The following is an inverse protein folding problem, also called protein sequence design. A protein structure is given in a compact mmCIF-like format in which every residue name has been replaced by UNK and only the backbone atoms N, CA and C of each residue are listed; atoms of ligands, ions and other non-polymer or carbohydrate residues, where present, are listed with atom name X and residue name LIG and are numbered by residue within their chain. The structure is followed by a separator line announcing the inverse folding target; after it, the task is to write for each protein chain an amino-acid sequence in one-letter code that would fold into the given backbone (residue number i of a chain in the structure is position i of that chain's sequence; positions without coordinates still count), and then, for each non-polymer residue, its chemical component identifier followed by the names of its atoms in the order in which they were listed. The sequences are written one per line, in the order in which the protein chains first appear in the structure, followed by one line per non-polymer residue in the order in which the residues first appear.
data_IF_184943537217
#
_entry.id   IF_184943537217
#
_cell.length_a   1.000
_cell.length_b   1.000
_cell.length_c   1.000
_cell.angle_alpha   90.00
_cell.angle_beta   90.00
_cell.angle_gamma   90.00
#
_symmetry.space_group_name_H-M   'P 1'
#
loop_
_entity.id
_entity.type
_entity.pdbx_description
1 polymer ?
#
# COMPACT_ATOMS: atom_id res chain seq x y z
N UNK A 1 -44.92 18.94 -63.16
CA UNK A 1 -45.75 18.40 -62.15
C UNK A 1 -44.86 18.07 -60.75
N UNK A 2 -44.66 19.20 -59.60
CA UNK A 2 -45.47 19.05 -58.65
C UNK A 2 -45.78 17.77 -57.71
N UNK A 3 -45.14 17.91 -56.49
CA UNK A 3 -45.54 18.34 -55.32
C UNK A 3 -44.76 18.74 -54.45
N UNK A 4 -44.56 20.03 -54.01
CA UNK A 4 -44.50 20.66 -52.77
C UNK A 4 -44.58 19.50 -51.17
N UNK A 5 -44.42 19.27 -50.58
CA UNK A 5 -44.58 19.25 -49.16
C UNK A 5 -43.71 19.82 -47.98
N UNK A 6 -43.50 20.78 -47.65
CA UNK A 6 -43.41 21.63 -46.45
C UNK A 6 -43.96 21.20 -45.16
N UNK A 7 -43.00 20.81 -44.24
CA UNK A 7 -42.92 20.11 -43.40
C UNK A 7 -42.21 20.81 -41.69
N UNK A 8 -42.81 21.95 -41.36
CA UNK A 8 -42.04 22.83 -40.49
C UNK A 8 -41.92 22.23 -39.29
N UNK A 9 -40.78 21.66 -38.75
CA UNK A 9 -40.08 21.24 -37.73
C UNK A 9 -39.78 22.62 -36.41
N UNK A 10 -40.77 22.55 -35.68
CA UNK A 10 -40.57 23.27 -34.51
C UNK A 10 -39.52 23.05 -33.29
N UNK A 11 -38.92 23.90 -33.78
CA UNK A 11 -37.32 23.74 -32.70
C UNK A 11 -38.29 23.61 -30.96
N UNK A 12 -38.00 22.81 -30.52
CA UNK A 12 -38.32 22.54 -28.98
C UNK A 12 -37.07 23.08 -28.36
N UNK A 13 -37.76 24.37 -27.94
CA UNK A 13 -36.00 24.71 -26.75
C UNK A 13 -36.30 24.04 -25.82
N UNK A 14 -34.96 23.27 -25.45
CA UNK A 14 -34.83 22.64 -23.81
C UNK A 14 -35.05 23.06 -22.91
N UNK A 15 -36.08 23.16 -21.96
CA UNK A 15 -36.47 23.57 -20.71
C UNK A 15 -35.69 23.45 -20.02
N UNK A 16 -35.24 24.37 -19.82
CA UNK A 16 -34.28 24.85 -18.86
C UNK A 16 -35.07 24.77 -16.85
N UNK A 17 -34.00 24.04 -16.28
CA UNK A 17 -34.68 23.24 -14.89
C UNK A 17 -34.09 24.58 -13.91
N UNK A 18 -34.52 25.22 -13.27
CA UNK A 18 -34.18 26.06 -12.36
C UNK A 18 -33.33 25.40 -11.44
N UNK A 19 -32.18 26.16 -11.38
CA UNK A 19 -30.83 25.36 -10.48
C UNK A 19 -31.53 25.93 -9.14
N UNK A 20 -31.61 24.77 -8.44
CA UNK A 20 -31.91 24.68 -6.88
C UNK A 20 -31.05 25.50 -6.25
N UNK A 21 -31.30 26.57 -4.93
CA UNK A 21 -30.27 27.35 -4.13
C UNK A 21 -29.68 26.56 -4.07
N UNK A 22 -28.29 26.91 -4.30
CA UNK A 22 -27.28 25.80 -3.14
C UNK A 22 -27.15 26.55 -1.84
N UNK A 23 -27.28 25.68 -0.77
CA UNK A 23 -27.26 25.83 0.30
C UNK A 23 -25.73 26.49 0.95
N UNK A 24 -25.68 27.63 1.44
CA UNK A 24 -24.50 28.41 1.61
C UNK A 24 -23.94 26.75 2.64
N UNK A 25 -22.78 26.97 2.20
CA UNK A 25 -21.95 25.78 3.83
C UNK A 25 -21.94 26.02 4.56
N UNK A 26 -22.48 25.57 5.56
CA UNK A 26 -22.72 25.64 7.38
C UNK A 26 -21.40 26.58 7.46
N UNK A 27 -20.93 27.68 8.05
CA UNK A 27 -20.14 28.45 8.77
C UNK A 27 -18.99 27.16 9.43
N UNK A 28 -18.25 27.04 10.01
CA UNK A 28 -17.68 26.44 11.35
C UNK A 28 -18.02 26.37 11.82
N UNK A 29 -18.79 25.79 13.04
CA UNK A 29 -19.72 25.78 13.89
C UNK A 29 -18.43 25.95 15.23
N UNK A 30 -17.29 26.03 15.37
CA UNK A 30 -16.02 26.23 16.14
C UNK A 30 -16.49 27.45 16.90
N UNK A 31 -16.89 28.69 17.03
CA UNK A 31 -17.00 29.61 17.82
C UNK A 31 -17.78 29.55 18.62
N UNK A 32 -17.94 28.10 19.35
CA UNK A 32 -19.12 28.47 20.25
C UNK A 32 -18.72 27.14 21.81
N UNK A 33 -17.43 26.95 21.48
CA UNK A 33 -16.21 26.14 22.00
C UNK A 33 -14.89 26.21 22.29
N UNK A 34 -14.33 27.16 23.00
CA UNK A 34 -12.80 27.22 22.70
C UNK A 34 -12.34 26.40 23.34
N UNK A 35 -12.67 25.67 24.46
CA UNK A 35 -11.85 24.65 24.96
C UNK A 35 -11.82 23.17 24.04
N UNK A 36 -13.05 23.44 23.47
CA UNK A 36 -13.70 21.91 22.85
C UNK A 36 -11.73 22.16 21.05
N UNK A 37 -12.22 23.41 20.63
CA UNK A 37 -11.17 24.01 19.43
C UNK A 37 -9.40 23.43 20.25
N UNK A 38 -9.15 24.07 21.33
CA UNK A 38 -8.03 24.10 21.56
C UNK A 38 -7.25 22.27 21.98
N UNK A 39 -8.21 21.63 22.55
CA UNK A 39 -8.45 20.09 22.40
C UNK A 39 -8.29 19.79 21.15
N UNK A 40 -9.23 20.04 20.48
CA UNK A 40 -9.38 19.15 18.85
C UNK A 40 -7.60 19.23 18.30
N UNK A 41 -7.04 20.44 18.39
CA UNK A 41 -6.13 20.92 17.96
C UNK A 41 -4.75 20.32 18.27
N UNK A 42 -4.59 20.09 19.84
CA UNK A 42 -3.76 19.80 20.41
C UNK A 42 -3.68 18.17 20.09
N UNK A 43 -4.70 17.54 19.81
CA UNK A 43 -5.00 15.91 19.28
C UNK A 43 -4.45 15.98 17.83
N UNK A 44 -4.99 16.84 17.25
CA UNK A 44 -4.12 17.44 15.35
C UNK A 44 -2.94 17.29 15.52
N UNK A 45 -2.29 17.73 16.64
CA UNK A 45 -1.11 18.23 16.46
C UNK A 45 -0.24 17.09 17.12
N UNK A 46 -0.92 16.03 17.89
CA UNK A 46 -0.25 14.64 18.57
C UNK A 46 -0.02 13.86 17.14
N UNK A 47 -1.84 13.11 16.68
CA UNK A 47 -1.51 12.54 16.11
C UNK A 47 -0.50 12.75 14.20
N UNK A 48 -0.09 14.21 14.39
CA UNK A 48 0.99 14.56 13.13
C UNK A 48 1.66 14.33 13.38
N UNK A 49 2.47 14.32 14.72
CA UNK A 49 3.74 13.86 15.51
C UNK A 49 3.63 12.07 15.42
N UNK A 50 3.07 11.80 16.00
CA UNK A 50 3.05 10.32 15.50
C UNK A 50 3.13 9.48 14.24
N UNK A 51 2.30 10.29 13.37
CA UNK A 51 2.53 9.79 12.27
C UNK A 51 4.29 10.37 11.12
N UNK A 52 4.55 11.17 11.39
CA UNK A 52 6.01 11.68 11.34
C UNK A 52 6.53 10.27 11.99
N UNK A 53 7.06 9.75 13.18
CA UNK A 53 7.21 8.96 13.85
C UNK A 53 7.24 7.36 13.12
N UNK A 54 5.89 7.46 12.63
CA UNK A 54 5.68 6.52 11.32
C UNK A 54 6.54 6.41 10.24
N UNK A 55 6.52 7.17 9.54
CA UNK A 55 6.95 7.31 8.41
C UNK A 55 8.81 7.36 9.06
N UNK A 56 9.31 7.52 9.66
CA UNK A 56 10.68 7.44 10.24
C UNK A 56 11.25 5.91 10.70
N UNK A 57 9.96 5.24 10.83
CA UNK A 57 10.12 3.47 11.13
C UNK A 57 10.04 3.40 9.91
N UNK A 58 8.77 2.91 9.46
CA UNK A 58 8.42 3.03 7.63
C UNK A 58 9.80 3.20 6.95
N UNK A 59 10.90 3.86 6.72
CA UNK A 59 11.89 4.62 5.99
C UNK A 59 13.32 3.32 7.00
N UNK A 60 13.04 3.21 7.68
CA UNK A 60 14.09 1.93 8.79
C UNK A 60 13.69 0.47 7.95
N UNK A 61 12.63 0.57 8.20
CA UNK A 61 11.95 -1.26 7.49
C UNK A 61 12.18 -1.18 6.16
N UNK A 62 11.87 -0.38 5.44
CA UNK A 62 12.46 -0.81 4.03
C UNK A 62 13.99 -0.71 3.91
N UNK A 63 14.81 0.07 4.76
CA UNK A 63 16.24 -0.73 4.67
C UNK A 63 16.32 -1.67 4.76
N UNK A 64 16.02 -2.40 5.89
CA UNK A 64 15.83 -3.85 6.75
C UNK A 64 15.44 -4.61 5.89
N UNK A 65 14.19 -4.23 5.03
CA UNK A 65 13.78 -5.32 4.22
C UNK A 65 14.56 -5.44 2.51
N UNK A 66 14.87 -4.44 2.60
CA UNK A 66 16.12 -4.61 0.98
C UNK A 66 17.37 -5.06 1.47
N UNK A 67 17.60 -4.92 2.28
CA UNK A 67 19.16 -5.77 2.69
C UNK A 67 19.04 -6.93 3.48
N UNK A 68 18.00 -7.64 4.00
CA UNK A 68 17.33 -9.15 4.30
C UNK A 68 17.00 -9.95 2.52
N UNK A 69 17.09 -9.01 1.96
CA UNK A 69 16.17 -9.41 0.19
C UNK A 69 17.55 -9.51 -0.46
N UNK A 70 18.39 -8.55 -0.36
CA UNK A 70 19.91 -8.50 -0.66
C UNK A 70 20.85 -9.62 -0.34
N UNK A 71 20.71 -9.91 0.95
CA UNK A 71 21.23 -11.77 1.20
C UNK A 71 20.54 -12.82 0.98
N UNK A 72 19.20 -12.75 0.67
CA UNK A 72 17.95 -13.81 0.29
C UNK A 72 18.87 -13.96 -1.33
N UNK A 73 19.24 -13.52 -2.11
CA UNK A 73 19.53 -12.88 -3.89
C UNK A 73 20.87 -13.79 -3.49
N UNK A 74 22.15 -13.31 -2.85
CA UNK A 74 23.21 -13.81 -2.63
C UNK A 74 23.35 -15.49 -2.01
N UNK A 75 22.44 -15.70 -1.15
CA UNK A 75 22.22 -17.11 -1.10
C UNK A 75 21.60 -18.02 -2.22
N UNK A 76 20.45 -17.92 -2.80
CA UNK A 76 19.89 -18.09 -3.64
C UNK A 76 21.64 -18.70 -5.09
N UNK A 77 22.11 -17.55 -5.23
CA UNK A 77 23.20 -17.93 -6.36
C UNK A 77 24.66 -18.47 -5.60
N UNK A 78 24.42 -18.72 -4.77
CA UNK A 78 25.83 -19.70 -3.79
C UNK A 78 25.00 -21.16 -4.14
N UNK A 79 23.68 -21.19 -3.54
CA UNK A 79 23.01 -22.77 -3.70
C UNK A 79 23.11 -22.89 -5.09
N UNK A 80 23.02 -22.74 -5.84
CA UNK A 80 22.84 -22.44 -7.40
C UNK A 80 24.61 -23.17 -8.00
N UNK A 81 25.41 -22.06 -7.52
CA UNK A 81 26.75 -23.02 -7.77
C UNK A 81 26.98 -24.22 -7.09
N UNK A 82 26.74 -24.50 -6.24
CA UNK A 82 26.54 -25.50 -5.31
C UNK A 82 25.70 -26.51 -5.84
N UNK A 83 24.59 -26.27 -6.21
CA UNK A 83 23.57 -27.16 -6.37
C UNK A 83 22.43 -27.87 -5.25
N UNK A 84 22.64 -26.86 -4.65
CA UNK A 84 21.17 -27.01 -3.58
C UNK A 84 20.29 -26.34 -3.87
N UNK A 85 18.85 -26.99 -3.49
CA UNK A 85 17.92 -26.35 -3.68
C UNK A 85 17.44 -25.19 -3.26
N UNK A 86 17.04 -24.69 -3.82
CA UNK A 86 16.56 -22.93 -3.73
C UNK A 86 15.57 -22.91 -2.65
N UNK A 87 14.45 -23.83 -2.97
CA UNK A 87 13.64 -24.11 -2.29
C UNK A 87 13.56 -24.67 -0.91
N UNK A 88 13.60 -24.26 0.77
CA UNK A 88 13.76 -25.07 1.64
C UNK A 88 12.76 -24.88 2.67
N UNK A 89 11.70 -25.74 2.53
CA UNK A 89 10.36 -25.20 3.68
C UNK A 89 10.93 -25.26 5.09
N UNK A 90 11.33 -26.07 5.49
CA UNK A 90 12.17 -26.07 6.91
C UNK A 90 12.68 -25.47 7.50
N UNK A 91 13.38 -24.60 6.58
CA UNK A 91 13.83 -22.68 6.73
C UNK A 91 13.04 -22.42 6.94
N UNK A 92 11.77 -21.73 6.08
CA UNK A 92 10.75 -20.93 5.96
C UNK A 92 9.84 -21.44 7.45
N UNK A 93 9.87 -22.67 7.81
CA UNK A 93 9.18 -22.84 8.63
C UNK A 93 9.73 -22.42 10.05
N UNK A 94 11.15 -22.47 10.34
CA UNK A 94 11.97 -22.17 11.90
C UNK A 94 11.86 -20.22 11.25
N UNK A 95 11.68 -19.88 10.19
CA UNK A 95 11.78 -18.16 10.47
C UNK A 95 10.51 -17.77 10.76
N UNK A 96 9.05 -18.51 10.40
CA UNK A 96 8.02 -18.23 11.27
C UNK A 96 8.03 -18.57 12.41
N UNK A 97 8.24 -19.19 12.63
CA UNK A 97 8.65 -19.49 14.75
C UNK A 97 9.54 -18.69 15.17
N UNK A 98 10.29 -18.13 14.45
CA UNK A 98 11.09 -17.28 15.49
C UNK A 98 10.52 -16.23 15.34
N UNK A 99 9.97 -15.05 14.06
CA UNK A 99 8.96 -14.04 14.23
C UNK A 99 8.04 -14.48 15.27
N UNK A 100 7.02 -15.63 15.19
CA UNK A 100 6.21 -15.18 16.51
C UNK A 100 6.64 -15.36 18.18
N UNK A 101 7.70 -16.38 18.38
CA UNK A 101 8.76 -16.50 19.50
C UNK A 101 9.01 -14.79 20.08
N UNK A 102 9.90 -14.40 19.18
CA UNK A 102 10.81 -12.91 19.07
C UNK A 102 9.69 -11.61 18.93
N UNK A 103 8.70 -12.09 18.55
CA UNK A 103 7.46 -10.76 18.84
C UNK A 103 7.23 -10.36 19.96
N UNK A 104 7.48 -9.15 20.97
CA UNK A 104 7.21 -8.05 21.90
C UNK A 104 5.39 -7.39 22.15
N UNK A 105 5.24 -7.45 20.65
CA UNK A 105 3.56 -6.80 20.76
C UNK A 105 3.79 -5.56 20.15
N UNK A 106 2.98 -4.62 20.00
CA UNK A 106 1.29 -4.66 19.96
C UNK A 106 0.87 -5.85 18.87
N UNK A 107 1.32 -6.47 18.04
CA UNK A 107 1.08 -7.10 16.34
C UNK A 107 0.57 -8.60 17.43
N UNK A 108 -0.18 -9.35 16.93
CA UNK A 108 -0.35 -10.69 17.44
C UNK A 108 0.05 -11.78 16.71
N UNK A 109 0.58 -12.88 16.88
CA UNK A 109 1.28 -14.04 16.17
C UNK A 109 0.71 -14.19 15.08
N UNK A 110 -0.33 -14.19 14.93
CA UNK A 110 -1.16 -14.58 13.42
C UNK A 110 -0.54 -13.33 12.21
N UNK A 111 -0.45 -12.14 12.58
CA UNK A 111 -0.35 -10.90 12.19
C UNK A 111 1.38 -11.12 11.77
N UNK A 112 2.06 -11.36 12.55
CA UNK A 112 3.47 -11.54 12.32
C UNK A 112 3.78 -12.33 11.29
N UNK A 113 3.17 -13.74 11.77
CA UNK A 113 3.02 -14.85 10.69
C UNK A 113 3.27 -14.23 9.78
N UNK A 114 1.67 -13.78 9.25
CA UNK A 114 1.13 -13.00 7.63
C UNK A 114 2.48 -12.19 6.98
N UNK A 115 2.97 -11.48 7.90
CA UNK A 115 3.34 -10.45 7.45
C UNK A 115 5.42 -10.99 7.32
N UNK A 116 5.43 -11.73 7.73
CA UNK A 116 6.91 -12.97 6.95
C UNK A 116 6.75 -13.76 6.47
N UNK A 117 5.56 -14.44 5.97
CA UNK A 117 5.22 -15.33 5.12
C UNK A 117 5.28 -14.20 3.30
N UNK A 118 4.78 -12.93 3.85
CA UNK A 118 4.96 -12.06 2.42
C UNK A 118 6.62 -11.83 2.21
N UNK A 119 7.07 -11.38 3.63
CA UNK A 119 8.58 -11.25 2.91
C UNK A 119 9.43 -12.19 2.66
N UNK A 120 9.18 -13.71 3.29
CA UNK A 120 9.62 -14.78 2.57
C UNK A 120 9.24 -15.18 1.01
N UNK A 121 8.02 -15.08 0.25
CA UNK A 121 7.33 -15.36 -1.09
C UNK A 121 7.89 -14.00 -1.61
N UNK A 122 8.46 -12.68 -1.75
CA UNK A 122 9.05 -11.53 -2.48
C UNK A 122 10.30 -12.06 -2.51
N UNK A 123 11.21 -12.72 -0.96
CA UNK A 123 12.48 -13.25 -1.21
C UNK A 123 12.57 -14.88 -2.37
N UNK A 124 11.60 -15.19 -2.16
CA UNK A 124 12.15 -16.28 -3.29
C UNK A 124 11.31 -15.71 -4.70
N UNK A 125 10.78 -14.59 -4.80
CA UNK A 125 10.83 -14.13 -6.29
C UNK A 125 11.61 -13.71 -6.99
N UNK A 126 12.49 -12.25 -6.04
CA UNK A 126 13.61 -11.92 -6.16
C UNK A 126 15.07 -13.02 -6.49
N UNK A 127 15.07 -14.04 -5.93
CA UNK A 127 16.11 -15.19 -6.14
C UNK A 127 16.00 -15.68 -7.46
N UNK A 128 14.16 -15.76 -8.10
CA UNK A 128 13.85 -16.26 -9.01
C UNK A 128 14.23 -15.83 -10.08
N UNK A 129 14.33 -14.21 -10.24
CA UNK A 129 14.46 -13.57 -11.35
C UNK A 129 16.09 -13.41 -11.07
N UNK A 130 16.62 -13.32 -10.18
CA UNK A 130 18.27 -13.36 -10.13
C UNK A 130 18.46 -14.52 -10.98
N UNK A 131 18.29 -15.51 -10.56
CA UNK A 131 18.68 -17.03 -11.61
C UNK A 131 18.09 -16.33 -12.84
N UNK A 132 17.23 -16.64 -13.07
CA UNK A 132 17.11 -15.96 -14.70
C UNK A 132 17.73 -15.10 -15.28
N UNK A 133 17.78 -13.74 -14.83
CA UNK A 133 18.83 -13.02 -15.56
C UNK A 133 20.08 -13.54 -15.14
N UNK A 134 21.03 -14.46 -14.58
CA UNK A 134 22.45 -14.83 -15.32
C UNK A 134 22.51 -16.08 -15.92
N UNK A 135 21.01 -16.81 -16.06
CA UNK A 135 20.94 -18.07 -17.26
C UNK A 135 21.30 -17.02 -18.23
N UNK A 136 20.77 -16.12 -18.42
CA UNK A 136 20.29 -15.24 -19.90
C UNK A 136 21.69 -14.97 -20.03
N UNK A 137 22.27 -14.82 -19.54
CA UNK A 137 24.43 -13.66 -19.74
C UNK A 137 24.96 -14.94 -20.20
N UNK A 138 24.81 -16.02 -19.86
CA UNK A 138 25.77 -17.13 -20.33
C UNK A 138 25.52 -17.89 -21.87
N UNK A 139 24.41 -17.55 -22.59
CA UNK A 139 23.94 -17.83 -23.88
C UNK A 139 24.76 -16.71 -24.90
#
# INVERSE_FOLDING_TARGET
MADEHDIGGESERPCAVPAAPVKPAAAPRDEKHPEEAAVRQRGEAQVADLRRRIDQVDDQLMKLLNSRSACAVEIGRIKRRIGMPVYQPEREKLILERAERNNPGPLDSGAVRRVFERVIDESRRLERLAGEAEGTKRE
#
